data_IF_440247458315
#
_entry.id   IF_440247458315
#
_cell.length_a   1.000
_cell.length_b   1.000
_cell.length_c   1.000
_cell.angle_alpha   90.00
_cell.angle_beta   90.00
_cell.angle_gamma   90.00
#
_symmetry.space_group_name_H-M   'P 1'
#
loop_
_entity.id
_entity.type
_entity.pdbx_description
1 polymer ?
#
# COMPACT_ATOMS: atom_id res chain seq x y z
N UNK A 1 -30.44 27.65 -0.13
CA UNK A 1 -29.62 26.35 -0.76
C UNK A 1 -30.69 24.97 -0.28
N UNK A 2 -31.60 24.63 -1.44
CA UNK A 2 -32.06 23.18 -1.03
C UNK A 2 -31.16 22.16 -1.05
N UNK A 3 -30.92 21.31 0.20
CA UNK A 3 -29.77 20.25 0.09
C UNK A 3 -30.59 19.35 -0.56
N UNK A 4 -30.53 18.85 -1.77
CA UNK A 4 -30.89 17.71 -2.31
C UNK A 4 -31.01 16.26 -1.48
N UNK A 5 -32.22 15.78 -1.22
CA UNK A 5 -32.45 14.83 0.21
C UNK A 5 -31.52 13.90 -0.41
N UNK A 6 -30.96 12.77 1.02
CA UNK A 6 -29.80 12.01 0.82
C UNK A 6 -29.86 11.10 -0.17
N UNK A 7 -31.54 10.65 -0.30
CA UNK A 7 -31.76 9.35 -1.79
C UNK A 7 -31.65 9.84 -2.64
N UNK A 8 -31.48 11.00 -2.99
CA UNK A 8 -31.23 10.87 -4.83
C UNK A 8 -29.78 11.71 -4.87
N UNK A 9 -28.67 10.89 -4.39
CA UNK A 9 -27.48 11.25 -4.79
C UNK A 9 -26.95 9.48 -5.43
N UNK A 10 -27.13 9.45 -7.08
CA UNK A 10 -26.05 8.35 -7.25
C UNK A 10 -25.06 7.76 -6.55
N UNK A 11 -24.80 6.61 -6.96
CA UNK A 11 -23.56 6.06 -6.13
C UNK A 11 -22.71 6.06 -7.35
N UNK A 12 -21.45 5.69 -6.98
CA UNK A 12 -20.04 5.73 -7.58
C UNK A 12 -18.95 5.15 -6.77
N UNK A 13 -18.51 3.91 -7.62
CA UNK A 13 -17.05 3.21 -7.06
C UNK A 13 -16.41 3.56 -7.64
N UNK A 14 -15.18 3.82 -6.62
CA UNK A 14 -13.36 4.01 -6.84
C UNK A 14 -12.95 3.42 -6.73
N UNK A 15 -12.19 2.64 -6.97
CA UNK A 15 -10.97 1.47 -7.00
C UNK A 15 -9.83 2.02 -6.39
N UNK A 16 -9.89 2.20 -5.00
CA UNK A 16 -8.46 2.89 -4.23
C UNK A 16 -7.18 2.38 -4.46
N UNK A 17 -6.80 0.92 -4.62
CA UNK A 17 -5.73 0.46 -5.45
C UNK A 17 -5.29 0.77 -6.51
N UNK A 18 -5.55 0.56 -7.61
CA UNK A 18 -5.75 0.77 -9.26
C UNK A 18 -5.87 1.95 -9.52
N UNK A 19 -6.56 3.23 -8.74
CA UNK A 19 -6.84 4.58 -9.66
C UNK A 19 -5.90 5.66 -8.56
N UNK A 20 -6.60 5.35 -7.21
CA UNK A 20 -5.90 6.30 -5.89
C UNK A 20 -4.61 6.39 -6.06
N UNK A 21 -4.35 5.33 -5.39
CA UNK A 21 -3.16 4.69 -4.51
C UNK A 21 -1.47 5.60 -5.79
N UNK A 22 -1.83 5.07 -7.16
CA UNK A 22 -0.96 4.97 -8.00
C UNK A 22 -0.07 6.70 -8.65
N UNK A 23 -1.70 7.06 -8.14
CA UNK A 23 -1.52 9.03 -8.79
C UNK A 23 -1.69 9.46 -7.59
N UNK A 24 -1.06 9.07 -6.29
CA UNK A 24 -0.70 9.66 -4.91
C UNK A 24 0.45 10.37 -5.05
N UNK A 25 0.29 11.66 -4.86
CA UNK A 25 1.99 12.21 -5.36
C UNK A 25 2.24 12.61 -3.77
N UNK A 26 3.69 12.78 -3.41
CA UNK A 26 3.78 13.65 -1.89
C UNK A 26 3.53 14.46 -1.99
N UNK A 27 2.46 15.02 -1.48
CA UNK A 27 2.33 16.81 -0.99
C UNK A 27 3.76 17.42 -0.59
N UNK A 28 4.52 18.39 -0.72
CA UNK A 28 5.50 18.83 -0.43
C UNK A 28 4.80 20.15 0.83
N UNK A 29 4.87 19.89 1.69
CA UNK A 29 4.52 20.79 2.92
C UNK A 29 5.93 21.94 2.61
N UNK A 30 6.02 22.79 2.00
CA UNK A 30 6.95 24.11 1.84
C UNK A 30 6.03 25.12 2.48
N UNK A 31 5.76 24.58 3.96
CA UNK A 31 5.32 25.80 4.89
C UNK A 31 5.81 25.89 6.17
N UNK A 32 6.43 26.62 6.89
CA UNK A 32 7.13 26.79 8.59
C UNK A 32 5.70 26.88 8.91
N UNK A 33 4.38 25.85 9.35
CA UNK A 33 3.27 25.83 10.12
C UNK A 33 4.13 25.08 11.67
N UNK A 34 4.16 25.53 12.52
CA UNK A 34 4.70 25.58 13.67
C UNK A 34 3.35 25.44 14.49
N UNK A 35 2.47 24.35 13.92
CA UNK A 35 1.54 24.16 15.13
C UNK A 35 0.14 23.21 14.52
N UNK A 36 0.70 21.82 13.86
CA UNK A 36 -0.61 21.27 14.48
C UNK A 36 0.28 19.34 13.90
N UNK A 37 0.34 18.82 14.38
CA UNK A 37 0.63 17.28 14.52
C UNK A 37 1.39 16.41 15.50
N UNK A 38 1.16 16.43 16.56
CA UNK A 38 1.75 15.46 17.54
C UNK A 38 1.89 14.67 17.09
N UNK A 39 2.72 14.04 16.12
CA UNK A 39 3.50 12.78 15.66
C UNK A 39 4.71 12.80 16.43
N UNK A 40 4.87 11.78 17.28
CA UNK A 40 6.33 11.67 18.49
C UNK A 40 7.45 11.84 17.09
N UNK A 41 8.58 12.24 16.92
CA UNK A 41 9.88 12.69 17.35
C UNK A 41 10.36 11.37 15.85
N UNK A 42 10.82 11.97 14.98
CA UNK A 42 11.65 11.00 14.04
C UNK A 42 11.34 11.11 11.85
N UNK A 43 10.17 11.15 11.82
CA UNK A 43 9.72 11.41 10.49
C UNK A 43 8.56 12.02 10.36
N UNK A 44 8.50 13.10 9.51
CA UNK A 44 7.10 14.34 9.91
C UNK A 44 6.60 12.76 8.74
N UNK A 45 4.77 13.77 9.45
CA UNK A 45 3.92 12.47 8.97
C UNK A 45 3.88 13.33 7.41
N UNK A 46 3.81 12.22 6.52
CA UNK A 46 4.32 12.34 4.73
C UNK A 46 2.66 12.22 4.26
N UNK A 47 1.94 13.33 4.26
CA UNK A 47 0.37 13.36 3.95
C UNK A 47 0.79 12.93 2.39
N UNK A 48 -0.09 12.40 1.20
CA UNK A 48 0.15 11.83 0.14
C UNK A 48 -1.13 12.29 -0.61
N UNK A 49 -1.35 12.80 -1.30
CA UNK A 49 -2.52 13.11 -1.79
C UNK A 49 -2.99 12.67 -3.57
N UNK A 50 -4.04 12.04 -3.35
CA UNK A 50 -4.08 12.20 -5.28
C UNK A 50 -4.64 12.91 -5.80
N UNK A 51 -4.58 13.44 -7.27
CA UNK A 51 -5.11 14.59 -8.23
C UNK A 51 -6.83 13.97 -7.45
N UNK A 52 -7.38 15.82 -8.38
CA UNK A 52 -8.38 15.91 -8.15
C UNK A 52 -9.62 15.05 -9.57
N UNK A 53 -10.37 14.15 -9.11
CA UNK A 53 -10.73 13.35 -9.45
C UNK A 53 -12.13 13.70 -10.18
N UNK A 54 -12.84 13.68 -11.09
CA UNK A 54 -14.55 13.84 -11.19
C UNK A 54 -14.70 12.14 -11.49
N UNK A 55 -15.81 12.11 -10.30
CA UNK A 55 -16.69 10.84 -10.76
C UNK A 55 -17.77 11.09 -10.87
N UNK A 56 -18.81 10.63 -11.88
CA UNK A 56 -19.86 10.09 -12.46
C UNK A 56 -20.98 9.27 -11.42
N UNK A 57 -22.08 10.21 -11.06
CA UNK A 57 -22.67 9.96 -9.98
C UNK A 57 -23.78 9.29 -10.54
N UNK A 58 -24.48 8.12 -10.60
CA UNK A 58 -25.73 7.06 -11.69
C UNK A 58 -26.43 7.56 -10.66
N UNK A 59 -27.51 8.38 -10.91
CA UNK A 59 -29.31 8.47 -10.45
C UNK A 59 -30.01 7.46 -11.15
N UNK A 60 -31.11 7.25 -10.50
CA UNK A 60 -32.13 6.39 -11.12
C UNK A 60 -32.90 7.08 -12.02
N UNK A 61 -32.72 8.26 -12.00
CA UNK A 61 -33.54 8.98 -13.33
C UNK A 61 -32.97 8.93 -14.46
N UNK A 62 -31.80 8.29 -14.35
CA UNK A 62 -30.53 8.59 -16.04
C UNK A 62 -29.94 10.11 -16.11
N UNK A 63 -30.20 10.96 -15.20
CA UNK A 63 -29.34 11.92 -14.66
C UNK A 63 -27.78 11.34 -15.00
N UNK A 64 -26.65 12.02 -15.51
CA UNK A 64 -25.48 11.99 -14.69
C UNK A 64 -25.19 13.30 -13.96
N UNK A 65 -24.71 13.08 -12.23
CA UNK A 65 -24.35 14.34 -12.45
C UNK A 65 -22.59 13.69 -11.62
N UNK A 66 -21.42 15.06 -11.27
CA UNK A 66 -20.57 14.53 -11.43
C UNK A 66 -20.01 15.30 -9.52
N UNK A 67 -18.76 14.35 -9.27
CA UNK A 67 -18.57 14.76 -7.87
C UNK A 67 -16.78 15.21 -8.45
N UNK A 68 -16.60 16.14 -7.89
CA UNK A 68 -14.82 16.37 -7.50
C UNK A 68 -14.65 15.80 -6.14
N UNK A 69 -13.67 15.23 -6.33
CA UNK A 69 -13.13 14.54 -5.05
C UNK A 69 -11.64 14.23 -5.18
N UNK A 70 -11.06 14.39 -3.89
CA UNK A 70 -9.68 14.31 -3.63
C UNK A 70 -8.97 13.19 -2.84
N UNK A 71 -8.06 12.34 -2.49
CA UNK A 71 -7.83 11.25 -1.39
C UNK A 71 -6.22 12.05 -1.18
N UNK A 72 -6.56 12.11 0.79
CA UNK A 72 -5.41 12.15 1.48
C UNK A 72 -4.59 10.69 1.83
N UNK A 73 -3.66 10.72 1.95
CA UNK A 73 -3.31 8.96 2.37
C UNK A 73 -1.91 9.56 3.28
N UNK A 74 -2.00 9.25 5.22
CA UNK A 74 -1.20 9.22 5.83
C UNK A 74 -0.02 8.35 5.92
N UNK A 75 -0.03 7.06 4.88
CA UNK A 75 0.95 6.33 4.16
C UNK A 75 1.57 6.11 2.88
N UNK A 76 2.65 5.47 2.65
CA UNK A 76 3.79 5.47 1.31
C UNK A 76 2.19 4.83 0.36
N UNK A 77 1.57 5.42 -0.76
CA UNK A 77 0.77 4.24 -1.67
C UNK A 77 1.48 2.99 -2.40
N UNK A 78 2.75 3.17 -2.12
CA UNK A 78 3.09 1.94 -2.71
C UNK A 78 3.57 0.97 -1.95
N UNK A 79 3.02 0.98 -0.83
CA UNK A 79 3.16 -0.08 0.53
C UNK A 79 2.25 -0.49 0.67
N UNK A 80 0.72 0.73 0.63
CA UNK A 80 0.01 0.17 0.68
C UNK A 80 -0.72 -0.76 -0.55
N UNK A 81 -0.70 -0.56 -2.01
CA UNK A 81 -0.64 -1.04 -2.88
C UNK A 81 -0.23 -2.65 -2.54
N UNK A 82 1.05 -2.90 -2.35
CA UNK A 82 1.36 -3.91 -1.67
C UNK A 82 0.86 -5.22 -1.04
N UNK A 83 0.60 -4.17 0.22
CA UNK A 83 0.11 -4.64 1.44
C UNK A 83 -1.85 -5.37 1.25
N UNK A 84 -2.09 -4.33 0.03
CA UNK A 84 -3.27 -4.92 -0.30
C UNK A 84 -3.40 -6.07 -1.74
N UNK A 85 -2.27 -5.96 -2.23
CA UNK A 85 -1.86 -7.18 -2.95
C UNK A 85 -1.24 -8.78 -2.28
N UNK A 86 -0.91 -8.59 -0.96
CA UNK A 86 -0.39 -9.76 -0.43
C UNK A 86 -2.00 -10.14 0.42
N UNK A 87 -3.13 -8.97 1.05
CA UNK A 87 -4.25 -9.71 1.54
C UNK A 87 -5.29 -10.30 0.44
N UNK A 88 -4.85 -10.08 -0.61
CA UNK A 88 -5.43 -11.26 -1.97
C UNK A 88 -5.19 -12.32 -1.85
N UNK A 89 -4.00 -12.72 -1.41
CA UNK A 89 -3.20 -13.74 -1.44
C UNK A 89 -4.11 -14.75 -0.84
N UNK A 90 -4.44 -16.02 -1.13
CA UNK A 90 -4.63 -17.28 -0.26
C UNK A 90 -3.54 -17.26 0.61
N UNK A 91 -4.32 -17.78 1.93
CA UNK A 91 -3.69 -18.13 3.35
C UNK A 91 -2.36 -19.03 3.02
N UNK A 92 -2.89 -20.37 1.83
CA UNK A 92 -1.61 -21.37 1.58
C UNK A 92 -0.37 -20.61 0.90
N UNK A 93 -0.43 -19.67 0.23
CA UNK A 93 0.84 -18.90 -0.56
C UNK A 93 1.49 -18.03 0.68
N UNK A 94 0.79 -17.59 1.34
CA UNK A 94 1.55 -16.50 2.30
C UNK A 94 1.77 -17.29 3.33
N UNK A 95 1.59 -18.69 3.92
CA UNK A 95 2.36 -19.39 4.87
C UNK A 95 3.20 -20.13 4.18
N UNK A 96 3.04 -20.74 2.79
CA UNK A 96 4.05 -22.15 2.29
C UNK A 96 5.01 -21.46 1.73
N UNK A 97 5.08 -20.44 0.95
CA UNK A 97 6.34 -19.50 0.62
C UNK A 97 7.03 -19.17 1.47
N UNK A 98 7.22 -18.45 2.83
CA UNK A 98 7.88 -18.18 4.09
C UNK A 98 8.26 -19.46 4.79
N UNK A 99 7.41 -20.24 4.41
CA UNK A 99 7.52 -21.80 5.59
C UNK A 99 9.02 -23.03 4.69
N UNK A 100 8.78 -22.94 3.08
CA UNK A 100 9.52 -23.47 2.35
C UNK A 100 10.78 -22.68 2.33
N UNK A 101 10.68 -20.98 2.44
CA UNK A 101 12.36 -20.29 2.40
C UNK A 101 12.84 -20.75 4.03
N UNK A 102 12.08 -20.70 5.04
CA UNK A 102 12.26 -20.69 6.31
C UNK A 102 13.45 -22.58 6.14
N UNK A 103 12.59 -23.27 5.81
CA UNK A 103 12.68 -24.67 5.44
C UNK A 103 14.17 -25.20 4.76
N UNK A 104 14.07 -24.16 3.98
CA UNK A 104 15.88 -24.49 3.27
C UNK A 104 16.96 -23.74 3.78
N UNK A 105 16.80 -23.01 4.04
CA UNK A 105 17.47 -22.15 4.73
C UNK A 105 18.79 -22.51 5.61
N UNK A 106 18.16 -23.33 6.62
CA UNK A 106 19.14 -24.38 7.09
C UNK A 106 19.85 -25.57 6.75
N UNK A 107 19.40 -25.93 5.92
CA UNK A 107 19.81 -27.25 4.88
C UNK A 107 20.45 -26.19 3.99
N UNK A 108 20.82 -25.65 3.23
CA UNK A 108 21.69 -24.18 2.41
C UNK A 108 22.87 -24.12 3.64
N UNK A 109 22.92 -23.75 4.88
CA UNK A 109 23.56 -23.62 5.97
C UNK A 109 24.35 -25.25 6.08
N UNK A 110 24.24 -26.08 6.80
CA UNK A 110 24.61 -27.14 7.02
C UNK A 110 25.44 -27.59 5.67
N UNK A 111 24.67 -28.21 4.32
CA UNK A 111 25.44 -27.98 2.90
C UNK A 111 26.81 -27.22 2.99
N UNK A 112 26.91 -25.77 3.36
CA UNK A 112 27.67 -24.84 3.26
C UNK A 112 28.90 -25.44 4.38
N UNK A 113 28.49 -25.44 5.38
CA UNK A 113 29.26 -26.32 6.73
C UNK A 113 30.14 -27.39 6.25
N UNK A 114 29.34 -28.12 5.51
CA UNK A 114 29.54 -29.53 5.50
C UNK A 114 31.19 -29.38 4.27
N UNK A 115 30.63 -28.63 2.95
CA UNK A 115 31.83 -28.54 2.43
C UNK A 115 32.95 -27.63 2.72
N UNK A 116 33.13 -27.05 3.67
CA UNK A 116 34.21 -26.16 4.49
C UNK A 116 35.20 -26.52 5.06
N UNK A 117 34.50 -27.83 5.84
CA UNK A 117 35.22 -28.84 6.57
C UNK A 117 35.84 -30.28 5.88
N UNK A 118 35.00 -30.08 4.66
CA UNK A 118 35.71 -31.37 3.11
C UNK A 118 37.03 -30.19 3.20
N UNK A 119 37.16 -29.28 2.94
CA UNK A 119 38.11 -28.59 1.69
C UNK A 119 39.15 -28.16 3.30
N UNK A 120 38.94 -28.25 4.57
CA UNK A 120 40.17 -27.51 5.18
C UNK A 120 40.91 -29.37 5.94
N UNK A 121 39.79 -30.65 5.49
CA UNK A 121 40.72 -31.93 5.94
C UNK A 121 41.46 -32.00 4.32
N UNK A 122 41.58 -31.07 2.99
CA UNK A 122 42.43 -31.53 1.90
C UNK A 122 43.28 -30.87 1.86
N UNK A 123 43.11 -29.62 2.80
CA UNK A 123 44.89 -28.51 2.78
C UNK A 123 45.97 -28.91 3.74
N UNK A 124 45.73 -30.12 4.54
CA UNK A 124 46.34 -31.06 5.81
C UNK A 124 47.51 -31.84 4.87
N UNK A 125 47.45 -32.21 3.81
CA UNK A 125 47.94 -33.19 3.50
C UNK A 125 48.42 -32.61 2.17
#
# INVERSE_FOLDING_TARGET
LELAGAGELGASLVGLRRRVLPACVLERRDGPDPGACGCGAGDGCRIWESPVMLLPLAGEDGLTSHVAVAFGVSADPEVLVKLAGDAERPLVERVATPLRQAVRDPVLRLAKLANEQSFRKCSAY
#
